data_IF_285065924150
#
_entry.id   IF_285065924150
#
_cell.length_a   1.000
_cell.length_b   1.000
_cell.length_c   1.000
_cell.angle_alpha   90.00
_cell.angle_beta   90.00
_cell.angle_gamma   90.00
#
_symmetry.space_group_name_H-M   'P 1'
#
loop_
_entity.id
_entity.type
_entity.pdbx_description
1 polymer ?
#
# COMPACT_ATOMS: atom_id res chain seq x y z
N UNK A 1 -53.96 -11.91 -19.46
CA UNK A 1 -53.04 -10.73 -19.78
C UNK A 1 -52.41 -10.57 -18.82
N UNK A 2 -52.93 -10.15 -17.67
CA UNK A 2 -51.83 -9.78 -16.34
C UNK A 2 -51.12 -10.86 -15.61
N UNK A 3 -51.43 -11.85 -15.39
CA UNK A 3 -50.31 -13.35 -15.32
C UNK A 3 -49.53 -13.47 -15.99
N UNK A 4 -49.00 -12.96 -17.34
CA UNK A 4 -48.35 -13.07 -18.13
C UNK A 4 -46.89 -11.62 -18.03
N UNK A 5 -47.85 -10.84 -18.06
CA UNK A 5 -47.28 -9.37 -18.12
C UNK A 5 -46.32 -9.76 -16.10
N UNK A 6 -46.94 -10.04 -15.36
CA UNK A 6 -46.51 -10.08 -14.16
C UNK A 6 -45.41 -11.30 -14.07
N UNK A 7 -45.56 -12.26 -14.95
CA UNK A 7 -44.28 -13.47 -15.40
C UNK A 7 -43.32 -13.10 -16.09
N UNK A 8 -43.75 -11.99 -16.75
CA UNK A 8 -42.24 -11.30 -17.77
C UNK A 8 -41.28 -10.23 -16.65
N UNK A 9 -42.34 -9.38 -15.79
CA UNK A 9 -41.28 -8.82 -15.18
C UNK A 9 -40.65 -9.47 -14.41
N UNK A 10 -41.09 -10.33 -13.77
CA UNK A 10 -40.19 -10.89 -12.54
C UNK A 10 -39.08 -11.66 -13.43
N UNK A 11 -39.64 -12.49 -14.72
CA UNK A 11 -37.93 -12.86 -14.96
C UNK A 11 -36.86 -11.98 -15.21
N UNK A 12 -37.14 -10.81 -16.08
CA UNK A 12 -36.77 -9.55 -16.27
C UNK A 12 -35.72 -8.83 -14.82
N UNK A 13 -36.69 -8.79 -14.05
CA UNK A 13 -35.66 -8.18 -13.11
C UNK A 13 -34.71 -9.60 -12.57
N UNK A 14 -35.16 -10.73 -12.52
CA UNK A 14 -34.19 -11.95 -12.30
C UNK A 14 -32.84 -11.56 -13.17
N UNK A 15 -33.08 -11.22 -14.45
CA UNK A 15 -31.84 -12.05 -14.97
C UNK A 15 -31.33 -10.11 -15.06
N UNK A 16 -31.72 -8.95 -14.87
CA UNK A 16 -31.37 -7.92 -14.38
C UNK A 16 -30.45 -8.08 -12.81
N UNK A 17 -31.19 -8.50 -11.91
CA UNK A 17 -30.46 -8.89 -10.79
C UNK A 17 -28.87 -10.06 -10.80
N UNK A 18 -29.17 -10.70 -11.72
CA UNK A 18 -28.02 -11.93 -12.60
C UNK A 18 -26.79 -11.00 -13.01
N UNK A 19 -27.35 -9.95 -13.93
CA UNK A 19 -26.24 -9.38 -14.60
C UNK A 19 -25.50 -7.91 -13.53
N UNK A 20 -26.01 -7.28 -12.66
CA UNK A 20 -25.47 -6.72 -11.38
C UNK A 20 -24.58 -7.81 -10.45
N UNK A 21 -24.55 -8.62 -10.12
CA UNK A 21 -23.97 -9.75 -9.40
C UNK A 21 -23.05 -9.82 -10.21
N UNK A 22 -22.70 -10.11 -11.33
CA UNK A 22 -22.02 -10.28 -12.31
C UNK A 22 -20.48 -9.11 -12.12
N UNK A 23 -22.17 -7.78 -12.44
CA UNK A 23 -21.06 -6.28 -12.40
C UNK A 23 -20.24 -6.52 -11.14
N UNK A 24 -21.24 -6.52 -10.00
CA UNK A 24 -20.54 -6.66 -8.60
C UNK A 24 -19.82 -7.46 -8.68
N UNK A 25 -19.70 -8.58 -9.04
CA UNK A 25 -18.40 -9.45 -8.51
C UNK A 25 -17.27 -8.99 -9.78
N UNK A 26 -16.88 -8.75 -11.02
CA UNK A 26 -16.16 -8.16 -11.95
C UNK A 26 -15.62 -6.68 -11.42
N UNK A 27 -16.16 -5.74 -10.65
CA UNK A 27 -16.33 -4.77 -9.84
C UNK A 27 -14.59 -4.84 -8.31
N UNK A 28 -15.49 -5.84 -8.22
CA UNK A 28 -14.81 -6.39 -6.51
C UNK A 28 -13.69 -6.80 -7.39
N UNK A 29 -13.61 -7.58 -7.98
CA UNK A 29 -12.20 -8.29 -8.39
C UNK A 29 -11.04 -7.13 -9.02
N UNK A 30 -11.42 -6.36 -9.97
CA UNK A 30 -10.67 -5.20 -10.30
C UNK A 30 -10.49 -4.26 -9.19
N UNK A 31 -11.12 -3.70 -7.83
CA UNK A 31 -10.75 -3.61 -6.99
C UNK A 31 -9.88 -4.32 -5.98
N UNK A 32 -10.02 -5.31 -5.93
CA UNK A 32 -9.08 -6.29 -4.97
C UNK A 32 -7.56 -6.31 -5.95
N UNK A 33 -7.16 -6.66 -7.15
CA UNK A 33 -6.11 -6.49 -8.07
C UNK A 33 -5.63 -5.39 -8.03
N UNK A 34 -6.29 -4.19 -7.95
CA UNK A 34 -5.71 -2.96 -7.95
C UNK A 34 -4.75 -2.62 -6.53
N UNK A 35 -5.78 -2.80 -5.64
CA UNK A 35 -5.67 -2.63 -4.16
C UNK A 35 -4.52 -4.06 -3.93
N UNK A 36 -4.28 -5.22 -3.94
CA UNK A 36 -3.35 -6.00 -3.21
C UNK A 36 -2.08 -6.45 -4.23
N UNK A 37 -2.21 -6.37 -5.51
CA UNK A 37 -1.67 -7.14 -6.87
C UNK A 37 -0.45 -5.39 -7.57
N UNK A 38 -1.43 -4.82 -7.76
CA UNK A 38 -0.84 -3.71 -8.86
C UNK A 38 -0.25 -2.40 -7.79
N UNK A 39 -1.02 -2.10 -6.72
CA UNK A 39 -0.53 -1.45 -5.90
C UNK A 39 0.97 -1.88 -5.42
N UNK A 40 0.72 -3.11 -5.05
CA UNK A 40 1.52 -3.56 -4.02
C UNK A 40 3.08 -3.87 -5.07
N UNK A 41 2.77 -3.86 -6.48
CA UNK A 41 3.77 -4.38 -7.50
C UNK A 41 4.85 -2.65 -7.61
N UNK A 42 3.51 -1.87 -7.89
CA UNK A 42 3.72 -0.13 -7.87
C UNK A 42 5.10 0.30 -6.64
N UNK A 43 4.40 -0.13 -5.62
CA UNK A 43 4.82 0.01 -3.98
C UNK A 43 6.48 -0.27 -4.33
N UNK A 44 6.80 -1.54 -4.11
CA UNK A 44 7.92 -2.51 -4.37
C UNK A 44 8.61 -1.80 -5.10
N UNK A 45 8.22 -1.47 -6.40
CA UNK A 45 9.29 -1.22 -7.47
C UNK A 45 9.90 -0.27 -7.20
N UNK A 46 8.75 1.25 -6.71
CA UNK A 46 9.31 2.73 -6.70
C UNK A 46 10.17 2.64 -4.99
N UNK A 47 10.04 1.58 -4.21
CA UNK A 47 11.28 1.85 -3.24
C UNK A 47 12.33 1.21 -3.44
N UNK A 48 12.83 0.74 -4.54
CA UNK A 48 13.71 -0.22 -4.70
C UNK A 48 14.76 0.96 -6.03
N UNK A 49 13.77 1.47 -7.09
CA UNK A 49 14.04 2.34 -7.93
C UNK A 49 14.80 3.66 -7.89
N UNK A 50 13.62 4.13 -6.37
CA UNK A 50 13.40 5.87 -6.36
C UNK A 50 13.77 5.85 -4.58
N UNK A 51 13.03 5.03 -4.12
CA UNK A 51 12.90 4.92 -2.72
C UNK A 51 13.89 5.23 -1.80
N UNK A 52 15.30 4.24 -2.12
CA UNK A 52 16.38 3.84 -1.72
C UNK A 52 16.81 5.35 -1.94
N UNK A 53 17.09 5.67 -2.73
CA UNK A 53 17.68 7.47 -3.01
C UNK A 53 17.22 8.53 -2.16
N UNK A 54 15.65 8.59 -1.86
CA UNK A 54 15.02 9.33 -0.87
C UNK A 54 15.67 9.25 0.12
N UNK A 55 15.50 7.96 0.61
CA UNK A 55 16.25 7.40 2.29
C UNK A 55 17.22 8.12 2.21
N UNK A 56 18.28 7.75 1.54
CA UNK A 56 19.76 8.23 1.58
C UNK A 56 19.48 9.81 2.21
N UNK A 57 19.24 10.34 0.76
CA UNK A 57 18.53 12.40 1.17
C UNK A 57 18.17 12.48 1.94
N UNK A 58 17.28 11.83 2.74
CA UNK A 58 17.22 12.13 4.03
C UNK A 58 17.46 11.40 5.35
N UNK A 59 18.33 11.05 5.09
CA UNK A 59 19.34 11.10 6.21
C UNK A 59 20.41 11.97 6.22
N UNK A 60 20.82 12.06 4.88
CA UNK A 60 22.05 12.81 4.93
C UNK A 60 21.51 14.47 5.32
N UNK A 61 19.85 14.38 5.10
CA UNK A 61 19.40 16.25 5.39
C UNK A 61 19.25 15.94 7.29
N UNK A 62 19.04 14.86 8.11
CA UNK A 62 18.88 14.51 9.64
C UNK A 62 20.51 14.91 9.91
N UNK A 63 21.00 14.29 9.40
CA UNK A 63 22.57 14.47 9.73
C UNK A 63 23.36 15.95 9.84
N UNK A 64 22.91 16.72 8.66
CA UNK A 64 22.94 17.79 8.42
C UNK A 64 22.62 18.87 9.60
N UNK A 65 21.12 18.54 9.98
CA UNK A 65 20.47 19.32 10.94
C UNK A 65 20.85 19.02 12.50
N UNK A 66 21.44 17.62 12.71
CA UNK A 66 22.03 17.47 13.84
C UNK A 66 23.34 18.11 13.58
N UNK A 67 24.21 17.94 13.01
CA UNK A 67 25.51 18.64 13.00
C UNK A 67 25.50 20.17 13.28
N UNK A 68 24.00 20.82 12.34
CA UNK A 68 24.48 22.43 12.55
C UNK A 68 23.54 22.49 13.83
N UNK A 69 22.81 22.03 14.79
CA UNK A 69 22.34 21.76 16.45
C UNK A 69 23.50 21.46 17.28
N UNK A 70 24.37 20.35 16.53
CA UNK A 70 25.36 20.46 17.65
C UNK A 70 26.62 21.59 17.39
N UNK A 71 26.80 22.33 16.52
CA UNK A 71 27.67 23.53 15.96
C UNK A 71 27.18 24.90 16.63
N UNK A 72 25.87 24.70 16.93
CA UNK A 72 25.20 26.25 18.07
C UNK A 72 25.34 25.82 19.69
N UNK A 73 24.93 24.60 19.94
CA UNK A 73 25.36 24.20 21.02
C UNK A 73 26.57 24.40 21.87
N UNK A 74 27.72 24.08 21.02
CA UNK A 74 29.26 23.91 21.26
C UNK A 74 29.16 25.56 20.89
N UNK A 75 28.78 26.55 20.22
CA UNK A 75 28.71 27.69 20.22
C UNK A 75 28.62 28.78 21.63
N UNK A 76 27.36 27.63 21.76
CA UNK A 76 26.83 28.49 22.89
C UNK A 76 27.21 28.43 24.56
N UNK A 77 27.97 27.19 24.65
CA UNK A 77 28.78 27.14 25.45
C UNK A 77 30.07 27.88 25.67
N UNK A 78 31.02 28.31 24.30
CA UNK A 78 32.04 28.54 24.09
C UNK A 78 31.70 30.23 24.17
N UNK A 79 30.58 30.71 23.90
CA UNK A 79 30.22 32.36 23.84
C UNK A 79 29.90 32.60 25.85
N UNK A 80 29.20 31.48 26.79
CA UNK A 80 29.29 31.78 27.61
C UNK A 80 30.95 31.35 28.87
N UNK A 81 31.60 31.01 28.42
CA UNK A 81 32.90 30.43 28.82
C UNK A 81 32.87 28.76 29.48
N UNK A 82 31.87 28.26 29.29
CA UNK A 82 31.48 26.91 29.79
C UNK A 82 32.44 25.95 29.67
N UNK A 83 32.51 24.97 30.19
CA UNK A 83 33.02 23.53 29.65
C UNK A 83 32.15 22.64 28.52
N UNK A 84 33.01 22.67 27.79
CA UNK A 84 32.36 21.62 26.58
C UNK A 84 31.99 20.32 27.21
N UNK A 85 31.09 19.38 27.41
CA UNK A 85 30.53 18.50 27.16
C UNK A 85 30.01 17.61 25.95
N UNK A 86 30.80 17.25 25.42
CA UNK A 86 30.12 16.61 24.34
C UNK A 86 29.51 15.88 24.26
N UNK A 87 29.67 14.71 25.53
CA UNK A 87 28.83 13.67 25.49
C UNK A 87 27.52 14.12 25.91
N UNK A 88 27.19 15.18 26.75
CA UNK A 88 25.96 15.55 27.27
C UNK A 88 25.56 16.64 25.99
N UNK A 89 25.89 16.92 25.06
CA UNK A 89 25.55 17.35 23.78
C UNK A 89 24.90 16.84 23.24
N UNK A 90 25.89 15.41 22.77
CA UNK A 90 25.21 14.47 21.70
C UNK A 90 23.87 13.44 22.91
N UNK A 91 24.38 12.89 23.71
CA UNK A 91 22.90 12.65 24.50
C UNK A 91 21.47 13.86 24.11
N UNK A 92 21.62 15.05 24.45
CA UNK A 92 20.66 15.21 24.31
C UNK A 92 19.95 15.50 22.89
N UNK A 93 20.97 15.65 21.79
CA UNK A 93 20.84 15.63 20.38
C UNK A 93 20.05 13.90 20.24
N UNK A 94 20.90 13.21 21.09
CA UNK A 94 19.32 12.04 20.40
C UNK A 94 18.58 12.07 20.94
N UNK A 95 18.06 12.93 21.81
CA UNK A 95 16.82 13.00 22.60
C UNK A 95 16.19 13.51 21.32
N UNK A 96 16.57 14.73 20.88
CA UNK A 96 15.39 16.02 20.28
C UNK A 96 15.89 15.20 18.60
N UNK A 97 16.36 14.36 18.01
CA UNK A 97 15.99 13.82 16.94
C UNK A 97 15.55 12.45 17.05
N UNK A 98 15.27 11.71 18.03
CA UNK A 98 14.83 10.51 18.22
C UNK A 98 13.60 10.37 16.99
N UNK A 99 12.50 11.57 17.11
CA UNK A 99 11.28 11.37 15.70
C UNK A 99 12.13 11.06 13.80
N UNK A 100 13.63 11.66 14.21
CA UNK A 100 13.75 11.23 12.95
C UNK A 100 14.56 10.05 12.52
N UNK A 101 14.89 9.83 13.19
CA UNK A 101 15.99 8.06 14.12
C UNK A 101 14.48 6.86 13.21
N UNK A 102 13.39 7.59 14.13
CA UNK A 102 12.42 6.61 13.91
C UNK A 102 11.55 6.51 12.63
N UNK A 103 11.54 7.67 11.75
CA UNK A 103 10.95 7.41 10.56
C UNK A 103 12.21 6.96 9.76
N UNK A 104 13.62 6.92 9.53
CA UNK A 104 14.58 6.36 9.25
C UNK A 104 14.76 5.30 9.30
N UNK A 105 14.26 4.42 10.32
CA UNK A 105 14.27 2.82 10.59
C UNK A 105 12.67 2.50 9.84
N UNK A 106 11.96 3.80 10.04
CA UNK A 106 10.61 2.61 9.07
C UNK A 106 10.55 2.87 7.95
N UNK A 107 11.58 3.79 7.50
CA UNK A 107 11.50 3.99 5.80
C UNK A 107 12.91 2.85 5.20
N UNK A 108 13.64 2.76 6.08
CA UNK A 108 14.70 1.45 5.42
C UNK A 108 13.80 -0.12 6.10
N UNK A 109 12.99 -0.18 6.73
CA UNK A 109 11.65 -1.05 6.84
C UNK A 109 11.30 -1.82 5.90
N UNK A 110 11.09 -0.43 5.02
CA UNK A 110 9.59 -0.27 3.78
C UNK A 110 10.82 -1.05 2.90
N UNK A 111 11.63 -0.58 2.56
CA UNK A 111 12.90 -0.59 1.44
C UNK A 111 13.79 -2.21 1.97
N UNK A 112 13.60 -2.63 3.01
CA UNK A 112 13.93 -4.28 3.47
C UNK A 112 12.48 -5.13 2.96
N UNK A 113 11.33 -5.11 2.98
CA UNK A 113 9.99 -5.57 2.81
C UNK A 113 10.02 -5.03 1.37
N UNK A 114 10.33 -4.49 0.38
CA UNK A 114 10.00 -4.42 -0.79
C UNK A 114 11.26 -5.41 -1.65
N UNK A 115 12.80 -5.39 -0.72
CA UNK A 115 13.78 -6.50 -1.24
C UNK A 115 13.50 -7.84 -1.36
N UNK A 116 12.91 -8.47 -0.28
CA UNK A 116 12.06 -9.55 -0.01
C UNK A 116 11.12 -10.24 -0.97
N UNK A 117 10.11 -8.62 -1.15
CA UNK A 117 8.71 -9.28 -2.15
C UNK A 117 9.84 -9.80 -3.47
N UNK A 118 11.01 -9.27 -3.92
CA UNK A 118 11.66 -9.70 -4.91
C UNK A 118 12.19 -11.19 -5.26
N UNK A 119 12.13 -11.39 -4.13
CA UNK A 119 12.65 -12.59 -3.78
C UNK A 119 11.80 -13.60 -3.48
N UNK A 120 10.32 -13.72 -3.70
CA UNK A 120 9.29 -14.40 -3.63
C UNK A 120 9.07 -15.26 -5.13
N UNK A 121 8.86 -16.52 -5.12
CA UNK A 121 8.55 -17.27 -6.00
C UNK A 121 7.56 -16.38 -7.13
N UNK A 122 7.94 -15.77 -8.14
CA UNK A 122 6.99 -15.67 -9.21
C UNK A 122 5.98 -16.60 -9.97
N UNK A 123 4.76 -16.60 -9.91
CA UNK A 123 3.84 -17.68 -10.51
C UNK A 123 4.53 -16.87 -11.90
N UNK A 124 3.97 -18.10 -12.79
CA UNK A 124 3.96 -18.35 -13.85
C UNK A 124 2.94 -17.43 -14.90
N UNK A 125 2.67 -17.42 -15.98
CA UNK A 125 1.86 -16.38 -16.46
C UNK A 125 0.82 -17.67 -16.31
N UNK A 126 0.22 -18.84 -16.48
CA UNK A 126 -1.03 -20.05 -16.54
C UNK A 126 -1.36 -20.01 -15.64
N UNK A 127 -0.08 -20.00 -13.95
CA UNK A 127 -0.81 -19.72 -12.90
C UNK A 127 -1.44 -18.64 -12.33
N UNK A 128 -0.52 -17.84 -13.02
CA UNK A 128 -1.35 -16.23 -12.80
C UNK A 128 -2.94 -16.62 -13.29
N UNK A 129 -3.35 -17.06 -14.35
CA UNK A 129 -4.56 -16.31 -14.97
C UNK A 129 -5.64 -17.67 -14.14
N UNK A 130 -4.84 -18.60 -13.48
CA UNK A 130 -5.74 -19.59 -12.94
C UNK A 130 -5.78 -19.04 -11.33
N UNK A 131 -4.91 -18.67 -10.92
CA UNK A 131 -5.78 -18.02 -9.80
C UNK A 131 -6.32 -16.70 -9.79
N UNK A 132 -6.28 -16.03 -10.99
CA UNK A 132 -7.32 -14.90 -10.95
C UNK A 132 -8.42 -15.36 -10.90
N UNK A 133 -8.65 -16.27 -12.12
CA UNK A 133 -9.90 -17.27 -12.30
C UNK A 133 -10.71 -17.85 -11.34
N UNK A 134 -10.49 -18.62 -10.56
CA UNK A 134 -10.52 -19.11 -8.91
C UNK A 134 -10.56 -18.01 -7.72
N UNK A 135 -10.15 -17.17 -8.23
CA UNK A 135 -10.50 -15.92 -7.25
C UNK A 135 -11.97 -14.96 -7.31
N UNK A 136 -12.15 -14.82 -9.15
CA UNK A 136 -13.56 -14.60 -9.59
C UNK A 136 -14.49 -15.93 -9.33
N UNK A 137 -14.21 -17.15 -9.53
CA UNK A 137 -15.55 -17.68 -8.79
C UNK A 137 -15.74 -18.07 -7.21
N UNK A 138 -14.50 -17.67 -6.58
CA UNK A 138 -14.96 -17.68 -5.26
C UNK A 138 -15.40 -16.40 -4.31
N UNK A 139 -14.96 -15.09 -5.31
CA UNK A 139 -15.87 -13.88 -5.23
C UNK A 139 -17.29 -14.06 -5.41
N UNK A 140 -18.03 -14.72 -5.91
CA UNK A 140 -19.12 -14.81 -6.81
C UNK A 140 -19.90 -15.59 -5.62
N UNK A 141 -18.99 -16.33 -5.14
CA UNK A 141 -19.74 -17.72 -4.12
C UNK A 141 -19.96 -17.17 -2.76
N UNK A 142 -18.49 -16.21 -2.36
CA UNK A 142 -18.52 -16.06 -0.96
C UNK A 142 -18.42 -14.86 -0.50
N UNK A 143 -18.54 -13.38 -1.35
CA UNK A 143 -18.38 -12.41 -0.98
C UNK A 143 -19.67 -11.65 -0.41
N UNK A 144 -19.27 -10.91 0.97
CA UNK A 144 -20.51 -10.66 2.12
C UNK A 144 -21.32 -9.43 1.55
N UNK A 145 -21.03 -8.73 -0.07
CA UNK A 145 -21.74 -7.91 -0.93
C UNK A 145 -23.08 -8.78 -1.59
N UNK A 146 -22.57 -9.77 -2.16
CA UNK A 146 -22.87 -10.76 -2.94
C UNK A 146 -24.45 -12.02 -1.91
N UNK A 147 -23.64 -11.86 -0.54
CA UNK A 147 -24.21 -12.88 -0.12
C UNK A 147 -23.98 -12.35 1.54
N UNK A 148 -25.18 -11.37 1.90
CA UNK A 148 -25.46 -10.67 3.32
C UNK A 148 -25.66 -11.31 4.16
N UNK A 149 -26.29 -12.14 4.03
CA UNK A 149 -26.84 -13.66 5.26
C UNK A 149 -26.14 -14.93 5.06
N UNK A 150 -25.16 -14.75 4.60
CA UNK A 150 -23.79 -16.10 4.82
C UNK A 150 -23.99 -15.95 6.46
N UNK A 151 -23.68 -17.44 6.31
CA UNK A 151 -23.05 -17.53 7.42
C UNK A 151 -21.44 -17.34 8.39
N UNK A 152 -21.16 -17.00 9.13
CA UNK A 152 -20.01 -16.39 9.88
C UNK A 152 -18.56 -17.61 9.18
N UNK A 153 -18.75 -18.91 9.00
CA UNK A 153 -17.98 -19.75 8.62
C UNK A 153 -17.78 -19.37 7.38
N UNK A 154 -18.68 -19.07 6.25
CA UNK A 154 -18.55 -18.71 4.91
C UNK A 154 -17.66 -17.68 4.70
N UNK A 155 -17.83 -16.38 5.60
CA UNK A 155 -16.81 -15.41 6.39
C UNK A 155 -15.79 -15.33 6.20
N UNK A 156 -15.18 -16.08 7.10
CA UNK A 156 -14.18 -16.86 7.51
C UNK A 156 -13.20 -17.41 6.07
N UNK A 157 -13.85 -18.49 5.70
CA UNK A 157 -13.56 -18.36 4.35
C UNK A 157 -12.85 -17.71 3.58
N UNK A 158 -14.26 -16.48 3.07
CA UNK A 158 -14.09 -15.79 1.99
C UNK A 158 -12.73 -14.82 2.28
N UNK A 159 -12.20 -14.47 4.06
CA UNK A 159 -11.17 -14.19 4.31
C UNK A 159 -9.79 -14.92 4.18
N UNK A 160 -9.74 -16.41 3.92
CA UNK A 160 -8.77 -17.28 3.63
C UNK A 160 -8.58 -17.32 2.18
N UNK A 161 -9.63 -17.08 1.18
CA UNK A 161 -9.54 -17.01 -0.48
C UNK A 161 -8.47 -15.46 -0.08
N UNK A 162 -9.08 -14.47 0.39
CA UNK A 162 -8.50 -12.92 -0.09
C UNK A 162 -6.94 -13.32 0.25
N UNK A 163 -7.20 -14.13 1.60
CA UNK A 163 -5.30 -13.93 1.84
C UNK A 163 -4.69 -15.28 0.89
N UNK A 164 -5.26 -15.87 0.29
CA UNK A 164 -4.51 -17.14 -0.62
C UNK A 164 -4.10 -15.75 -2.04
N UNK A 165 -4.98 -15.15 -1.85
CA UNK A 165 -4.99 -14.25 -3.75
C UNK A 165 -3.58 -13.23 -3.28
N UNK A 166 -3.91 -12.83 -2.36
CA UNK A 166 -3.03 -11.89 -1.60
C UNK A 166 -1.28 -12.43 -1.65
N UNK A 167 -1.48 -13.37 -1.08
CA UNK A 167 -0.26 -14.43 -1.54
C UNK A 167 0.33 -14.86 -2.30
N UNK A 168 -0.58 -14.84 -3.41
CA UNK A 168 -0.11 -15.75 -4.80
C UNK A 168 -0.43 -17.25 -4.16
N UNK A 169 -1.07 -17.81 -3.22
CA UNK A 169 -0.72 -19.04 -3.07
C UNK A 169 -2.08 -19.54 -3.91
N UNK A 170 -1.66 -20.42 -4.80
CA UNK A 170 -2.44 -20.88 -5.98
C UNK A 170 -3.11 -22.24 -5.32
N UNK A 171 -2.06 -23.27 -4.61
CA UNK A 171 -2.38 -24.48 -4.27
C UNK A 171 -3.59 -24.14 -3.07
N UNK A 172 -3.51 -23.44 -1.65
CA UNK A 172 -4.39 -22.96 -1.16
C UNK A 172 -5.64 -22.87 -1.73
N UNK A 173 -5.74 -21.69 -3.43
CA UNK A 173 -6.68 -21.48 -3.51
C UNK A 173 -7.52 -22.60 -4.68
N UNK A 174 -6.93 -23.33 -4.70
CA UNK A 174 -7.42 -24.61 -5.36
C UNK A 174 -7.95 -24.83 -4.10
N UNK A 175 -7.41 -25.56 -3.30
CA UNK A 175 -7.93 -26.31 -2.17
C UNK A 175 -9.74 -25.41 -1.44
N UNK A 176 -8.91 -24.32 -1.78
CA UNK A 176 -10.62 -23.56 -1.03
C UNK A 176 -11.97 -23.30 -1.92
N UNK A 177 -11.28 -23.70 -3.17
CA UNK A 177 -12.35 -24.00 -4.53
C UNK A 177 -13.53 -25.14 -4.08
N UNK A 178 -12.14 -26.27 -3.99
CA UNK A 178 -13.00 -27.78 -3.75
C UNK A 178 -13.89 -27.36 -2.43
N UNK A 179 -12.99 -26.92 -1.47
CA UNK A 179 -14.77 -27.05 -0.48
C UNK A 179 -15.36 -25.86 -0.89
N UNK A 180 -15.37 -25.08 -1.39
CA UNK A 180 -16.47 -24.69 -1.63
C UNK A 180 -17.27 -24.57 -2.68
N UNK A 181 -17.29 -25.80 -3.43
CA UNK A 181 -17.69 -26.33 -4.74
C UNK A 181 -19.02 -27.19 -4.31
N UNK A 182 -18.42 -28.04 -2.85
CA UNK A 182 -18.86 -28.78 -2.30
C UNK A 182 -20.52 -28.77 -1.42
N UNK A 183 -20.36 -27.32 -1.13
CA UNK A 183 -21.77 -26.79 -0.89
C UNK A 183 -22.62 -26.56 -2.00
N UNK A 184 -23.38 -27.30 -1.60
CA UNK A 184 -24.71 -27.12 -2.76
C UNK A 184 -25.44 -25.88 -2.36
N UNK A 185 -25.38 -24.80 -3.62
CA UNK A 185 -27.02 -23.72 -2.96
C UNK A 185 -28.01 -24.12 -3.42
N UNK A 186 -29.03 -23.54 -2.34
CA UNK A 186 -30.54 -23.98 -2.64
C UNK A 186 -31.22 -22.51 -2.80
N UNK A 187 -31.93 -22.76 -4.25
CA UNK A 187 -32.31 -21.50 -4.46
C UNK A 187 -33.47 -21.37 -3.92
N UNK A 188 -33.66 -20.43 -3.06
CA UNK A 188 -34.95 -20.28 -2.69
C UNK A 188 -36.20 -18.81 -3.21
N UNK A 189 -36.81 -19.00 -3.59
CA UNK A 189 -38.31 -18.02 -4.14
C UNK A 189 -38.18 -16.96 -3.49
N UNK A 190 -37.78 -15.79 -4.48
CA UNK A 190 -37.68 -14.24 -3.88
C UNK A 190 -38.88 -13.78 -4.21
N UNK A 191 -39.50 -12.82 -3.66
CA UNK A 191 -40.66 -12.18 -4.01
C UNK A 191 -40.15 -10.83 -5.06
N UNK A 192 -40.77 -10.03 -5.50
CA UNK A 192 -40.74 -8.95 -5.98
C UNK A 192 -40.23 -8.01 -5.38
N UNK A 193 -40.72 -7.76 -4.22
CA UNK A 193 -40.28 -6.92 -3.17
C UNK A 193 -38.98 -6.95 -2.99
N UNK A 194 -38.71 -8.27 -2.10
CA UNK A 194 -36.83 -8.58 -2.06
C UNK A 194 -36.32 -8.29 -3.00
N UNK A 195 -36.78 -8.96 -4.32
CA UNK A 195 -35.92 -8.68 -5.89
C UNK A 195 -35.65 -7.59 -5.97
N UNK A 196 -36.78 -6.20 -5.41
CA UNK A 196 -36.27 -4.99 -6.17
C UNK A 196 -35.75 -4.43 -4.66
N UNK A 197 -35.46 -4.84 -3.64
CA UNK A 197 -34.07 -4.48 -2.56
C UNK A 197 -33.00 -4.83 -3.08
N UNK A 198 -33.03 -6.41 -3.13
CA UNK A 198 -31.40 -6.63 -3.53
C UNK A 198 -30.81 -5.87 -4.61
N UNK A 199 -31.93 -5.79 -6.00
CA UNK A 199 -30.93 -4.48 -7.08
C UNK A 199 -30.41 -3.36 -6.58
N UNK A 200 -31.51 -2.64 -5.91
CA UNK A 200 -30.83 -1.67 -5.17
C UNK A 200 -29.64 -1.39 -4.20
N UNK A 201 -29.81 -2.41 -3.28
CA UNK A 201 -28.42 -2.72 -3.05
C UNK A 201 -27.40 -3.32 -3.44
N UNK A 202 -27.26 -3.93 -4.67
CA UNK A 202 -26.60 -4.16 -5.58
C UNK A 202 -25.86 -3.54 -6.93
N UNK A 203 -26.67 -1.98 -6.77
CA UNK A 203 -26.31 -0.90 -7.92
C UNK A 203 -25.90 -0.23 -6.50
N UNK A 204 -25.70 0.15 -5.20
CA UNK A 204 -25.30 1.02 -4.13
C UNK A 204 -23.90 0.09 -3.90
N UNK A 205 -23.99 -1.18 -3.69
CA UNK A 205 -22.44 -1.55 -3.52
C UNK A 205 -21.58 -1.57 -4.92
N UNK A 206 -21.93 -1.80 -6.02
CA UNK A 206 -21.30 -1.53 -7.07
C UNK A 206 -20.66 0.13 -7.51
N UNK A 207 -21.70 1.03 -7.20
CA UNK A 207 -21.03 2.41 -7.09
C UNK A 207 -20.08 2.54 -5.68
N UNK A 208 -20.47 2.58 -4.52
CA UNK A 208 -19.41 2.06 -3.47
C UNK A 208 -17.68 1.71 -3.59
N UNK A 209 -17.95 0.69 -4.56
CA UNK A 209 -16.40 -0.16 -5.00
C UNK A 209 -16.14 1.02 -5.94
N UNK A 210 -16.68 1.42 -7.17
CA UNK A 210 -16.46 1.99 -8.16
C UNK A 210 -15.34 3.53 -7.26
N UNK A 211 -16.37 3.74 -6.43
CA UNK A 211 -15.16 5.28 -5.72
C UNK A 211 -14.54 4.91 -4.42
N UNK A 212 -14.12 3.32 -4.61
CA UNK A 212 -13.33 2.84 -3.85
C UNK A 212 -11.60 3.01 -4.90
N UNK A 213 -12.42 2.28 -5.97
CA UNK A 213 -11.19 2.12 -7.36
C UNK A 213 -10.60 3.53 -7.21
N UNK A 214 -11.51 4.38 -7.75
CA UNK A 214 -10.99 6.04 -8.44
C UNK A 214 -9.88 6.80 -7.24
N UNK A 215 -10.67 6.27 -5.40
CA UNK A 215 -9.51 6.81 -4.59
C UNK A 215 -8.49 6.31 -4.77
N UNK A 216 -8.33 4.61 -4.82
CA UNK A 216 -7.20 4.37 -4.78
C UNK A 216 -5.63 5.11 -6.33
N UNK A 217 -6.98 5.21 -7.01
CA UNK A 217 -5.81 5.76 -8.34
C UNK A 217 -5.74 7.39 -8.15
N UNK A 218 -6.15 7.73 -7.13
CA UNK A 218 -5.19 9.26 -6.54
C UNK A 218 -4.61 9.01 -5.55
N UNK A 219 -4.41 8.14 -5.02
CA UNK A 219 -3.63 8.21 -4.02
C UNK A 219 -2.04 7.23 -4.03
N UNK A 220 -1.58 7.21 -3.25
CA UNK A 220 -0.27 6.62 -3.12
C UNK A 220 -0.82 5.53 -2.33
N UNK A 221 0.16 4.42 -3.46
CA UNK A 221 1.12 4.20 -3.95
C UNK A 221 0.72 3.92 -6.09
N UNK A 222 -0.62 4.10 -5.94
CA UNK A 222 -0.85 3.91 -7.34
C UNK A 222 -0.32 5.51 -8.40
N UNK A 223 0.19 6.67 -7.74
CA UNK A 223 0.18 7.83 -8.49
C UNK A 223 1.47 7.63 -9.04
N UNK A 224 2.45 7.03 -8.28
CA UNK A 224 3.98 6.86 -8.59
C UNK A 224 4.11 6.02 -9.74
N UNK A 225 3.09 5.18 -10.62
CA UNK A 225 2.98 5.02 -11.54
C UNK A 225 3.26 5.74 -12.58
N UNK A 226 3.22 6.81 -12.66
CA UNK A 226 2.69 7.72 -13.52
C UNK A 226 4.52 8.14 -13.63
N UNK A 227 5.15 7.95 -12.39
CA UNK A 227 6.81 8.19 -12.36
C UNK A 227 8.08 6.56 -12.98
N UNK A 228 7.06 5.79 -12.84
CA UNK A 228 7.56 4.53 -12.91
C UNK A 228 7.87 4.31 -14.27
N UNK A 229 6.21 4.60 -15.37
CA UNK A 229 6.04 4.40 -16.57
C UNK A 229 6.42 5.46 -17.68
N UNK A 230 7.05 6.46 -16.85
CA UNK A 230 7.37 7.65 -17.92
C UNK A 230 9.76 7.48 -17.56
N UNK A 231 10.38 7.28 -18.34
CA UNK A 231 11.67 7.13 -18.38
C UNK A 231 12.15 8.58 -18.08
N UNK A 232 11.75 9.41 -18.82
CA UNK A 232 12.13 10.99 -18.69
C UNK A 232 12.04 11.65 -17.02
N UNK A 233 10.90 11.48 -17.23
CA UNK A 233 10.41 11.99 -15.27
C UNK A 233 11.05 11.00 -14.27
N UNK A 234 11.17 9.16 -14.24
CA UNK A 234 11.90 9.05 -13.50
C UNK A 234 13.42 9.41 -13.55
N UNK A 235 14.43 9.40 -14.37
CA UNK A 235 15.43 10.11 -14.67
C UNK A 235 15.37 11.35 -14.39
N UNK A 236 14.66 12.64 -14.20
CA UNK A 236 14.75 13.70 -13.73
C UNK A 236 14.76 13.66 -11.58
N UNK A 237 13.60 12.75 -11.68
CA UNK A 237 13.32 12.64 -10.07
C UNK A 237 14.62 11.64 -9.37
N UNK A 238 15.02 11.34 -10.42
CA UNK A 238 16.82 10.44 -9.70
C UNK A 238 17.60 11.73 -9.61
N UNK A 239 18.21 12.46 -10.67
CA UNK A 239 18.74 13.36 -10.61
C UNK A 239 18.45 14.56 -9.87
N UNK A 240 17.54 14.98 -9.90
CA UNK A 240 16.84 15.98 -8.32
C UNK A 240 17.31 15.32 -7.34
N UNK A 241 16.98 14.37 -6.68
CA UNK A 241 17.37 13.66 -5.72
C UNK A 241 18.96 13.25 -5.28
N UNK A 242 19.66 12.89 -6.36
CA UNK A 242 21.53 12.89 -6.46
C UNK A 242 21.89 14.41 -6.29
N UNK A 243 21.50 15.44 -6.59
CA UNK A 243 21.58 16.85 -6.42
C UNK A 243 21.61 17.61 -5.12
N UNK A 244 20.48 17.06 -4.81
CA UNK A 244 19.97 17.19 -3.17
C UNK A 244 20.80 16.08 -2.27
N UNK A 245 21.12 15.09 -2.54
CA UNK A 245 22.12 14.22 -1.42
C UNK A 245 23.26 14.94 -1.96
N UNK A 246 24.28 15.12 -2.89
CA UNK A 246 25.58 15.67 -2.83
C UNK A 246 25.29 17.68 -2.01
N UNK A 247 24.48 18.05 -2.31
CA UNK A 247 24.38 19.52 -1.21
C UNK A 247 24.08 19.22 0.30
N UNK A 248 23.86 18.11 0.53
CA UNK A 248 23.47 17.57 1.62
C UNK A 248 24.85 17.25 2.35
N UNK A 249 25.85 16.40 1.59
CA UNK A 249 26.91 15.68 1.91
C UNK A 249 28.19 17.49 2.13
N UNK A 250 27.79 18.00 0.53
CA UNK A 250 28.69 19.08 1.28
C UNK A 250 28.68 20.25 2.44
N UNK A 251 27.43 20.01 2.81
CA UNK A 251 27.27 20.90 4.10
C UNK A 251 27.23 20.74 5.05
N UNK A 252 27.51 18.98 5.02
CA UNK A 252 27.93 18.11 6.47
C UNK A 252 29.16 18.13 6.24
N UNK A 253 29.98 18.06 5.46
CA UNK A 253 31.61 18.27 5.25
C UNK A 253 32.29 19.83 5.88
N UNK A 254 31.46 20.48 5.46
CA UNK A 254 31.68 21.86 5.79
C UNK A 254 31.11 22.51 7.32
N UNK A 255 30.12 21.71 8.09
CA UNK A 255 29.67 21.72 9.15
C UNK A 255 30.72 21.04 10.11
N UNK A 256 30.99 19.87 9.90
CA UNK A 256 32.16 19.27 10.51
C UNK A 256 33.86 19.67 10.73
N UNK A 257 33.88 20.12 9.65
CA UNK A 257 35.55 21.42 9.43
C UNK A 257 35.21 22.79 10.60
N UNK A 258 33.59 22.90 10.37
CA UNK A 258 33.40 24.27 11.55
C UNK A 258 33.42 23.62 13.29
N UNK A 259 32.92 22.47 13.50
CA UNK A 259 32.96 21.92 14.59
C UNK A 259 34.26 21.57 15.21
N UNK A 260 34.70 21.17 14.04
CA UNK A 260 36.37 20.71 14.53
C UNK A 260 37.49 22.21 14.72
N UNK A 261 37.29 23.12 14.18
CA UNK A 261 37.59 24.53 14.41
C UNK A 261 37.40 25.16 15.71
N UNK A 262 36.19 25.01 15.82
CA UNK A 262 35.12 25.53 17.55
C UNK A 262 36.23 24.46 18.16
N UNK A 263 36.45 23.38 18.58
CA UNK A 263 36.75 22.77 19.80
C UNK A 263 38.36 22.67 19.75
N UNK A 264 39.46 23.12 18.59
CA UNK A 264 40.75 23.26 18.25
C UNK A 264 40.68 24.55 19.52
N UNK A 265 40.16 25.79 18.97
CA UNK A 265 40.23 26.78 19.67
C UNK A 265 39.84 27.24 21.00
N UNK A 266 39.57 25.92 21.46
CA UNK A 266 38.83 25.69 23.15
C UNK A 266 40.20 25.35 23.92
N UNK A 267 41.06 24.14 23.17
CA UNK A 267 42.06 23.55 23.78
C UNK A 267 43.37 24.45 24.12
N UNK A 268 43.14 25.88 22.82
CA UNK A 268 44.21 26.56 23.27
C UNK A 268 44.21 27.61 24.55
N UNK A 269 43.22 27.46 25.60
CA UNK A 269 43.37 27.93 26.56
C UNK A 269 43.08 28.05 27.89
#
# INVERSE_FOLDING_TARGET
MANIELSQEYENLKNEIQELKNTLTETIFKYDELKYIICKNIKTQYMLEIGTLEYLVYKDYCQYLRLKRKAERIRFHKYRHEKIDLKMIDTGLDKEFAEYQKRLDDRAEEITKAAGELEKEVLTTEETREIKSLYRKLIKKLHPDLHPDQSPDKIELFHKVVQAYKDGNLSLMQVLAEVVDADAEVETKSTMEEMAEQRYRLLNSIDAVKKKIQQIKTTTPYIWKEILDDPIKKEEKIAELKEAQKSFKDAIDTLEEIIKKLLEETDDR
#
